data_IF_758402200569
#
_entry.id   IF_758402200569
#
_cell.length_a   1.000
_cell.length_b   1.000
_cell.length_c   1.000
_cell.angle_alpha   90.00
_cell.angle_beta   90.00
_cell.angle_gamma   90.00
#
_symmetry.space_group_name_H-M   'P 1'
#
loop_
_entity.id
_entity.type
_entity.pdbx_description
1 polymer ?
#
# COMPACT_ATOMS: atom_id res chain seq x y z
N UNK A 1 7.91 -11.97 12.34
CA UNK A 1 7.28 -10.89 12.07
C UNK A 1 5.84 -10.69 11.42
N UNK A 2 4.82 -10.07 12.59
CA UNK A 2 3.35 -10.60 11.39
C UNK A 2 2.96 -9.25 9.97
N UNK A 3 3.30 -9.77 8.79
CA UNK A 3 3.28 -9.60 7.59
C UNK A 3 1.73 -9.07 7.73
N UNK A 4 2.41 -7.39 7.82
CA UNK A 4 0.79 -6.41 7.80
C UNK A 4 0.17 -6.41 7.16
N UNK A 5 -0.96 -7.29 6.93
CA UNK A 5 -2.42 -7.14 6.29
C UNK A 5 -2.89 -5.91 5.74
N UNK A 6 -3.06 -5.35 4.91
CA UNK A 6 -4.16 -4.11 4.19
C UNK A 6 -5.17 -4.93 3.95
N UNK A 7 -6.70 -3.89 4.14
CA UNK A 7 -7.46 -4.17 3.52
C UNK A 7 -8.04 -2.77 2.78
N UNK A 8 -9.35 -2.78 1.61
CA UNK A 8 -9.38 -1.61 1.13
C UNK A 8 -9.08 -0.90 1.73
N UNK A 9 -8.85 0.81 1.74
CA UNK A 9 -9.19 1.60 2.54
C UNK A 9 -8.40 2.10 3.84
N UNK A 10 -7.30 0.79 4.11
CA UNK A 10 -6.40 1.27 4.61
C UNK A 10 -5.91 1.97 4.72
N UNK A 11 -5.24 3.13 6.10
CA UNK A 11 -3.90 4.05 5.56
C UNK A 11 -2.35 3.29 5.35
N UNK A 12 -1.89 3.13 4.46
CA UNK A 12 -0.26 3.15 4.21
C UNK A 12 0.96 3.95 4.98
N UNK A 13 0.28 5.18 4.28
CA UNK A 13 1.53 6.19 4.19
C UNK A 13 1.49 7.55 4.14
N UNK A 14 1.70 8.88 5.08
CA UNK A 14 1.39 9.59 4.11
C UNK A 14 1.59 10.27 2.68
N UNK A 15 1.27 10.84 2.24
CA UNK A 15 1.61 11.21 1.03
C UNK A 15 2.75 12.48 1.01
N UNK A 16 2.95 13.21 2.51
CA UNK A 16 4.16 13.82 2.05
C UNK A 16 5.92 13.12 1.86
N UNK A 17 5.24 11.66 2.79
CA UNK A 17 6.77 10.81 2.71
C UNK A 17 6.70 9.97 1.57
N UNK A 18 5.43 9.19 0.94
CA UNK A 18 5.44 8.29 0.30
C UNK A 18 4.39 8.64 -1.38
N UNK A 19 4.66 8.18 -2.65
CA UNK A 19 4.01 8.54 -3.53
C UNK A 19 2.91 7.30 -3.84
N UNK A 20 1.85 7.50 -3.90
CA UNK A 20 0.69 6.15 -4.74
C UNK A 20 1.96 5.41 -5.73
N UNK A 21 1.49 4.07 -5.56
CA UNK A 21 1.87 3.25 -6.32
C UNK A 21 1.03 2.10 -6.69
N UNK A 22 1.22 0.64 -6.54
CA UNK A 22 0.41 -0.17 -7.59
C UNK A 22 -0.62 -0.59 -6.35
N UNK A 23 -2.02 -0.63 -6.79
CA UNK A 23 -3.00 -1.21 -5.73
C UNK A 23 -3.20 0.03 -4.50
N UNK A 24 -3.09 1.48 -4.54
CA UNK A 24 -2.72 2.17 -4.08
C UNK A 24 -3.68 3.43 -4.01
N UNK A 25 -4.09 4.32 -3.73
CA UNK A 25 -4.31 5.89 -3.85
C UNK A 25 -4.94 6.63 -3.05
N UNK A 26 -4.67 7.56 -3.67
CA UNK A 26 -4.47 9.06 -2.20
C UNK A 26 -6.25 9.91 -2.23
N UNK A 27 -5.82 9.72 -1.04
CA UNK A 27 -6.87 10.28 -0.66
C UNK A 27 -7.63 11.57 -0.39
N UNK A 28 -6.33 12.57 -0.84
CA UNK A 28 -5.89 14.12 0.04
C UNK A 28 -4.73 14.31 1.21
N UNK A 29 -5.09 13.16 1.65
CA UNK A 29 -4.39 13.31 2.88
C UNK A 29 -3.20 12.58 3.16
N UNK A 30 -3.91 10.66 2.29
CA UNK A 30 -2.79 9.73 2.94
C UNK A 30 -2.76 8.88 1.62
N UNK A 31 -2.14 7.97 1.45
CA UNK A 31 -1.82 6.72 0.74
C UNK A 31 -2.56 5.83 1.27
N UNK A 32 -3.22 5.25 0.41
CA UNK A 32 -4.80 4.18 0.87
C UNK A 32 -4.41 3.03 0.28
N UNK A 33 -4.78 1.68 1.05
CA UNK A 33 -4.79 0.42 -0.17
C UNK A 33 -6.12 0.55 -0.92
N UNK A 34 -6.18 0.17 -2.08
CA UNK A 34 -7.08 -0.15 -3.02
C UNK A 34 -7.28 -1.63 -3.13
N UNK A 35 -7.02 -2.75 -2.15
CA UNK A 35 -6.79 -3.87 -2.34
C UNK A 35 -6.52 -4.48 -0.85
N UNK A 36 -6.83 -5.50 -0.85
CA UNK A 36 -6.34 -6.72 0.08
C UNK A 36 -4.80 -7.13 -0.40
N UNK A 37 -4.05 -7.24 0.92
CA UNK A 37 -2.95 -7.63 0.40
C UNK A 37 -2.08 -7.19 1.34
N UNK A 38 -0.57 -7.46 1.38
CA UNK A 38 0.42 -6.98 2.17
C UNK A 38 0.85 -5.71 1.97
N UNK A 39 1.19 -4.64 2.66
CA UNK A 39 2.06 -3.54 2.60
C UNK A 39 4.11 -3.56 1.95
N UNK A 40 4.25 -2.97 0.70
CA UNK A 40 5.34 -2.89 0.21
C UNK A 40 5.59 -1.45 -0.19
N UNK A 41 6.47 -0.60 1.28
CA UNK A 41 6.74 0.46 0.64
C UNK A 41 8.64 0.64 0.85
N UNK A 42 8.59 0.84 -0.50
CA UNK A 42 10.25 0.58 -1.02
C UNK A 42 10.51 2.36 -0.46
N UNK A 43 11.23 2.53 -0.04
CA UNK A 43 12.20 3.26 0.97
C UNK A 43 13.24 4.13 0.26
N UNK A 44 13.69 3.59 -1.38
CA UNK A 44 14.95 3.85 -2.11
C UNK A 44 13.63 5.07 -2.73
N UNK A 45 12.70 4.72 -3.44
CA UNK A 45 11.53 5.40 -4.26
C UNK A 45 11.10 6.01 -3.30
N UNK A 46 10.34 5.68 -2.16
CA UNK A 46 9.30 6.47 -1.50
C UNK A 46 8.10 6.32 -2.51
N UNK A 47 7.69 5.07 -2.75
CA UNK A 47 6.25 4.43 -3.42
C UNK A 47 5.90 3.68 -2.47
N UNK A 48 4.56 4.12 -2.31
CA UNK A 48 3.79 2.76 -1.07
C UNK A 48 2.53 1.74 -2.33
N UNK A 49 2.88 0.38 -2.23
CA UNK A 49 2.37 -0.56 -3.12
C UNK A 49 1.63 -1.53 -2.18
N UNK A 50 0.54 -2.19 -2.59
CA UNK A 50 0.05 -3.68 -1.90
C UNK A 50 0.11 -4.39 -2.91
N UNK A 51 0.86 -5.30 -2.29
CA UNK A 51 1.60 -6.72 -3.10
C UNK A 51 0.13 -7.59 -3.00
N UNK A 52 -0.80 -7.63 -3.52
CA UNK A 52 -2.06 -8.70 -3.97
C UNK A 52 -1.45 -10.16 -3.50
N UNK A 53 -2.11 -10.86 -2.85
CA UNK A 53 -1.47 -12.70 -2.60
C UNK A 53 -2.04 -13.10 -3.98
N UNK A 54 -0.99 -13.62 -5.04
CA UNK A 54 -1.32 -14.17 -6.08
C UNK A 54 -2.34 -15.29 -5.60
N UNK A 55 -3.61 -15.25 -6.35
CA UNK A 55 -4.33 -16.52 -6.20
C UNK A 55 -3.43 -17.72 -7.34
N UNK A 56 -2.82 -18.61 -6.41
CA UNK A 56 -2.76 -19.81 -7.21
C UNK A 56 -3.67 -20.30 -8.10
N UNK A 57 -4.11 -20.28 -9.22
CA UNK A 57 -4.75 -21.04 -10.13
C UNK A 57 -4.27 -22.58 -10.48
#
# INVERSE_FOLDING_TARGET
MSEIGALPGDKIASIEEYETGHNTFDDGNMVRAATVGIHDLNKETRVANIKHPKMIS
#
